data_IF_155711885577
#
_entry.id   IF_155711885577
#
_cell.length_a   1.000
_cell.length_b   1.000
_cell.length_c   1.000
_cell.angle_alpha   90.00
_cell.angle_beta   90.00
_cell.angle_gamma   90.00
#
_symmetry.space_group_name_H-M   'P 1'
#
loop_
_entity.id
_entity.type
_entity.pdbx_description
1 polymer ?
#
# COMPACT_ATOMS: atom_id res chain seq x y z
N UNK A 1 -31.59 29.86 30.34
CA UNK A 1 -32.02 30.55 29.11
C UNK A 1 -32.38 30.43 27.83
N UNK A 2 -33.98 30.73 27.67
CA UNK A 2 -35.11 30.18 26.46
C UNK A 2 -34.97 31.54 25.81
N UNK A 3 -33.78 31.53 24.92
CA UNK A 3 -34.17 32.61 23.76
C UNK A 3 -33.03 32.22 22.34
N UNK A 4 -33.47 32.36 21.53
CA UNK A 4 -34.82 32.87 20.83
C UNK A 4 -35.86 31.55 20.97
N UNK A 5 -37.12 32.00 21.44
CA UNK A 5 -38.30 31.54 21.00
C UNK A 5 -38.64 31.24 19.54
N UNK A 6 -39.29 30.17 18.95
CA UNK A 6 -39.45 30.63 17.10
C UNK A 6 -40.10 31.43 16.81
N UNK A 7 -40.46 32.54 18.08
CA UNK A 7 -41.93 33.72 17.14
C UNK A 7 -40.92 34.84 17.46
N UNK A 8 -39.78 34.95 17.92
CA UNK A 8 -38.77 36.20 17.86
C UNK A 8 -38.12 36.68 16.42
N UNK A 9 -38.35 35.49 15.47
CA UNK A 9 -36.89 35.75 14.49
C UNK A 9 -38.43 35.79 12.87
N UNK A 10 -38.16 36.64 12.50
CA UNK A 10 -39.16 37.03 11.15
C UNK A 10 -38.40 35.68 10.23
N UNK A 11 -38.76 34.53 9.51
CA UNK A 11 -38.44 34.29 8.62
C UNK A 11 -36.75 33.27 9.03
N UNK A 12 -36.89 33.31 10.56
CA UNK A 12 -35.77 32.83 11.02
C UNK A 12 -34.54 33.53 10.94
N UNK A 13 -34.45 35.14 10.78
CA UNK A 13 -33.26 35.74 10.49
C UNK A 13 -33.87 36.65 11.61
N UNK A 14 -32.46 37.35 12.46
CA UNK A 14 -31.95 38.41 12.64
C UNK A 14 -32.24 39.35 11.73
N UNK A 15 -33.33 40.52 12.26
CA UNK A 15 -33.91 41.75 11.76
C UNK A 15 -33.87 42.96 12.36
N UNK A 16 -33.63 44.36 12.02
CA UNK A 16 -33.01 45.41 12.32
C UNK A 16 -34.81 45.71 12.99
N UNK A 17 -35.69 44.93 12.39
CA UNK A 17 -37.14 45.48 13.13
C UNK A 17 -37.40 46.72 11.39
N UNK A 18 -38.99 46.67 11.13
CA UNK A 18 -39.94 47.38 10.00
C UNK A 18 -40.81 48.20 11.35
N UNK A 19 -40.26 49.42 11.71
CA UNK A 19 -41.43 50.18 12.53
C UNK A 19 -42.89 50.17 11.58
N UNK A 20 -42.61 50.74 10.88
CA UNK A 20 -43.86 50.88 9.92
C UNK A 20 -44.68 49.71 9.29
N UNK A 21 -43.65 48.61 9.27
CA UNK A 21 -44.27 47.24 8.90
C UNK A 21 -44.87 46.09 10.06
N UNK A 22 -44.97 47.18 11.29
CA UNK A 22 -44.83 46.34 13.06
C UNK A 22 -43.89 45.07 12.62
N UNK A 23 -42.94 45.36 12.73
CA UNK A 23 -42.12 43.92 13.05
C UNK A 23 -41.01 44.60 13.65
N UNK A 24 -41.16 43.67 15.07
CA UNK A 24 -39.80 43.89 16.38
C UNK A 24 -38.37 43.93 15.65
N UNK A 25 -37.72 44.61 16.08
CA UNK A 25 -36.12 44.18 15.85
C UNK A 25 -36.05 42.68 16.84
N UNK A 26 -35.21 41.93 16.21
CA UNK A 26 -34.88 41.05 17.27
C UNK A 26 -33.43 41.23 18.38
N UNK A 27 -33.66 40.78 19.70
CA UNK A 27 -32.94 41.28 20.86
C UNK A 27 -31.92 39.79 20.70
N UNK A 28 -30.91 40.09 20.81
CA UNK A 28 -29.77 38.86 21.41
C UNK A 28 -29.01 40.08 22.26
N UNK A 29 -28.71 39.72 23.41
CA UNK A 29 -27.58 40.26 24.53
C UNK A 29 -26.20 39.87 23.59
N UNK A 30 -25.62 41.08 23.90
CA UNK A 30 -23.83 41.68 22.96
C UNK A 30 -23.19 40.39 23.50
N UNK A 31 -23.36 40.02 24.97
CA UNK A 31 -22.73 39.06 25.91
C UNK A 31 -22.57 37.48 24.78
N UNK A 32 -24.05 37.46 24.29
CA UNK A 32 -24.35 36.24 23.56
C UNK A 32 -23.70 36.09 22.44
N UNK A 33 -23.55 37.26 21.84
CA UNK A 33 -23.17 37.39 20.22
C UNK A 33 -22.04 37.71 20.26
N UNK A 34 -21.03 37.98 21.48
CA UNK A 34 -19.90 37.87 21.37
C UNK A 34 -19.39 36.74 21.71
N UNK A 35 -19.65 35.52 22.41
CA UNK A 35 -19.34 34.38 22.43
C UNK A 35 -19.46 33.49 20.96
N UNK A 36 -20.91 33.98 20.56
CA UNK A 36 -20.79 33.39 19.06
C UNK A 36 -19.69 33.72 18.05
N UNK A 37 -19.15 35.19 18.39
CA UNK A 37 -18.55 35.55 17.50
C UNK A 37 -17.05 34.97 17.51
N UNK A 38 -16.42 34.45 19.25
CA UNK A 38 -15.74 34.72 19.43
C UNK A 38 -15.65 32.80 19.04
N UNK A 39 -16.31 31.97 18.89
CA UNK A 39 -16.09 30.73 18.77
C UNK A 39 -15.92 30.72 17.14
N UNK A 40 -17.04 31.55 16.52
CA UNK A 40 -16.77 31.07 14.87
C UNK A 40 -14.75 31.88 14.59
N UNK A 41 -14.56 32.69 15.52
CA UNK A 41 -13.00 33.30 15.00
C UNK A 41 -12.48 32.00 15.10
N UNK A 42 -12.29 31.40 16.33
CA UNK A 42 -11.40 30.40 17.00
C UNK A 42 -11.62 29.09 15.98
N UNK A 43 -12.80 28.59 14.85
CA UNK A 43 -12.62 27.90 14.05
C UNK A 43 -11.74 28.18 12.87
N UNK A 44 -11.64 29.52 12.30
CA UNK A 44 -10.99 29.94 11.19
C UNK A 44 -10.21 29.82 11.76
N UNK A 45 -9.63 31.08 12.86
CA UNK A 45 -8.53 30.92 12.99
C UNK A 45 -7.38 29.27 13.15
N UNK A 46 -8.20 28.15 13.71
CA UNK A 46 -7.59 27.04 14.19
C UNK A 46 -7.24 26.06 11.96
N UNK A 47 -7.96 26.76 11.13
CA UNK A 47 -7.99 26.44 9.99
C UNK A 47 -6.99 27.49 9.02
N UNK A 48 -6.12 28.24 10.42
CA UNK A 48 -5.05 29.09 9.34
C UNK A 48 -5.68 29.93 8.28
N UNK A 49 -7.24 30.06 8.37
CA UNK A 49 -7.29 31.19 7.99
C UNK A 49 -7.60 33.08 8.58
N UNK A 50 -7.27 33.89 8.30
CA UNK A 50 -7.18 34.92 8.64
C UNK A 50 -8.91 35.53 8.13
N UNK A 51 -9.47 36.01 9.84
CA UNK A 51 -11.06 36.70 9.89
C UNK A 51 -10.63 37.57 9.17
N UNK A 52 -12.09 37.56 7.98
CA UNK A 52 -12.55 38.94 7.35
C UNK A 52 -13.79 39.15 7.02
N UNK A 53 -14.51 40.28 7.23
CA UNK A 53 -15.67 40.29 7.31
C UNK A 53 -16.19 39.91 5.38
N UNK A 54 -16.95 39.53 5.69
CA UNK A 54 -18.40 39.59 4.03
C UNK A 54 -17.42 38.21 3.22
N UNK A 55 -16.56 37.43 3.87
CA UNK A 55 -16.18 36.31 3.48
C UNK A 55 -16.75 34.94 3.69
N UNK A 56 -16.34 33.34 2.98
CA UNK A 56 -17.21 32.36 3.15
C UNK A 56 -16.16 31.40 4.07
N UNK A 57 -15.18 32.08 5.10
CA UNK A 57 -14.43 31.43 5.56
C UNK A 57 -14.46 30.65 6.37
N UNK A 58 -15.88 30.54 7.43
CA UNK A 58 -16.22 29.41 8.13
C UNK A 58 -16.52 28.21 7.45
N UNK A 59 -17.30 28.24 6.32
CA UNK A 59 -17.44 26.87 5.35
C UNK A 59 -16.09 26.31 4.86
N UNK A 60 -14.69 27.20 4.64
CA UNK A 60 -13.47 26.66 3.98
C UNK A 60 -13.06 26.57 5.39
N UNK A 61 -13.00 26.68 6.06
CA UNK A 61 -12.19 26.23 7.66
C UNK A 61 -13.30 24.90 7.91
N UNK A 62 -14.51 24.63 7.92
CA UNK A 62 -14.64 23.71 8.02
C UNK A 62 -14.62 22.35 7.27
N UNK A 63 -14.75 22.77 5.84
CA UNK A 63 -13.88 21.83 4.94
C UNK A 63 -12.39 21.61 5.23
N UNK A 64 -11.62 22.58 5.46
CA UNK A 64 -10.32 21.80 5.73
C UNK A 64 -10.31 20.96 6.93
N UNK A 65 -10.90 21.09 8.09
CA UNK A 65 -10.69 20.20 9.54
C UNK A 65 -11.54 18.81 8.94
N UNK A 66 -12.18 18.62 8.23
CA UNK A 66 -12.97 17.15 7.31
C UNK A 66 -11.94 16.67 6.80
N UNK A 67 -11.84 15.56 6.55
CA UNK A 67 -11.10 14.74 5.54
C UNK A 67 -12.01 15.15 4.35
N UNK A 68 -11.12 15.50 3.67
CA UNK A 68 -11.38 16.42 2.34
C UNK A 68 -12.42 15.28 1.39
N UNK A 69 -13.12 15.38 0.65
CA UNK A 69 -13.48 14.46 -0.33
C UNK A 69 -12.30 14.47 -1.44
N UNK A 70 -11.55 13.63 -1.99
CA UNK A 70 -10.48 13.29 -2.18
C UNK A 70 -8.89 12.95 -2.07
N UNK A 71 -9.18 13.08 -0.54
CA UNK A 71 -7.76 12.72 0.27
C UNK A 71 -7.43 11.43 0.03
N UNK A 72 -8.81 10.58 -0.12
CA UNK A 72 -8.03 9.28 -0.50
C UNK A 72 -8.77 8.96 -2.13
N UNK A 73 -7.83 7.97 -3.16
CA UNK A 73 -7.91 7.74 -4.19
C UNK A 73 -9.22 6.72 -4.22
N UNK A 74 -10.13 6.98 -5.58
CA UNK A 74 -10.94 5.42 -5.86
C UNK A 74 -10.33 5.38 -6.76
N UNK A 75 -10.18 4.04 -7.07
CA UNK A 75 -10.05 3.43 -8.64
C UNK A 75 -10.30 3.56 -9.57
N UNK A 76 -9.52 3.99 -10.68
CA UNK A 76 -10.71 4.50 -11.78
C UNK A 76 -9.66 2.91 -13.22
N UNK A 77 -10.69 3.35 -14.15
CA UNK A 77 -10.17 2.40 -15.12
C UNK A 77 -8.49 2.84 -15.79
N UNK A 78 -8.23 4.40 -15.20
CA UNK A 78 -7.54 4.92 -15.90
C UNK A 78 -5.95 4.72 -15.05
N UNK A 79 -5.04 4.07 -15.95
CA UNK A 79 -3.95 3.25 -15.16
C UNK A 79 -2.91 4.97 -14.95
N UNK A 80 -2.96 5.07 -13.35
CA UNK A 80 -2.09 5.96 -12.95
C UNK A 80 -0.44 5.11 -13.07
N UNK A 81 0.24 5.22 -13.35
CA UNK A 81 1.83 5.02 -13.79
C UNK A 81 2.30 5.27 -12.99
N UNK A 82 2.54 5.20 -11.99
CA UNK A 82 3.47 5.48 -10.65
C UNK A 82 4.65 4.28 -10.41
N UNK A 83 5.65 5.61 -10.46
CA UNK A 83 6.97 4.49 -9.91
C UNK A 83 7.09 3.63 -8.95
N UNK A 84 7.15 2.69 -8.41
CA UNK A 84 7.50 2.14 -6.94
C UNK A 84 8.56 2.88 -5.75
N UNK A 85 9.70 2.77 -6.96
CA UNK A 85 10.63 4.16 -6.53
C UNK A 85 10.14 5.65 -6.33
N UNK A 86 9.17 5.75 -6.45
CA UNK A 86 8.63 7.35 -6.30
C UNK A 86 7.08 7.72 -5.28
N UNK A 87 6.99 6.21 -4.66
CA UNK A 87 5.92 6.32 -3.85
C UNK A 87 6.78 6.19 -2.59
N UNK A 88 6.32 7.84 -2.03
CA UNK A 88 6.89 8.20 -0.49
C UNK A 88 5.95 8.91 0.38
N UNK A 89 4.68 8.45 -0.22
CA UNK A 89 3.86 9.37 0.82
C UNK A 89 2.93 7.61 1.32
N UNK A 90 1.73 7.96 2.52
CA UNK A 90 1.01 6.87 3.05
C UNK A 90 -0.07 6.85 2.29
N UNK A 91 -0.47 5.77 1.68
CA UNK A 91 -1.84 5.41 0.63
C UNK A 91 -1.69 3.65 0.42
N UNK A 92 -3.05 3.44 -0.60
CA UNK A 92 -2.96 2.64 -1.13
C UNK A 92 -2.78 2.75 -2.70
N UNK A 93 -1.96 2.04 -3.23
CA UNK A 93 -1.40 2.46 -4.90
C UNK A 93 -1.52 1.28 -5.68
N UNK A 94 -1.60 1.30 -7.22
CA UNK A 94 -2.09 0.11 -7.89
C UNK A 94 -1.01 0.88 -8.92
N UNK A 95 0.25 -0.41 -9.06
CA UNK A 95 1.20 0.28 -10.48
C UNK A 95 0.72 -1.19 -11.33
N UNK A 96 1.12 -0.60 -12.62
CA UNK A 96 0.99 -0.98 -14.05
C UNK A 96 1.94 -2.23 -15.06
N UNK A 97 2.90 -2.57 -14.27
CA UNK A 97 3.89 -3.42 -14.18
C UNK A 97 5.07 -2.73 -15.00
N UNK A 98 5.46 -1.46 -14.32
CA UNK A 98 7.27 -1.00 -15.77
C UNK A 98 7.87 -1.52 -15.17
N UNK A 99 9.19 -2.04 -16.07
CA UNK A 99 9.99 -3.23 -15.84
C UNK A 99 11.17 -2.50 -15.28
N UNK A 100 11.43 -0.92 -15.18
CA UNK A 100 12.52 -0.41 -14.71
C UNK A 100 12.44 -0.46 -13.13
N UNK A 101 11.44 -0.07 -12.41
CA UNK A 101 11.12 -0.10 -11.04
C UNK A 101 10.05 -0.92 -10.25
N UNK A 102 9.43 -1.21 -11.21
CA UNK A 102 8.21 -2.02 -10.22
C UNK A 102 8.35 -3.19 -10.60
N UNK A 103 8.70 -4.16 -9.81
CA UNK A 103 8.81 -5.45 -9.90
C UNK A 103 7.53 -6.08 -9.52
N UNK A 104 6.74 -7.06 -10.09
CA UNK A 104 7.98 -8.11 -10.81
C UNK A 104 8.13 -7.72 -12.26
N UNK A 105 8.82 -8.86 -12.81
CA UNK A 105 9.59 -8.57 -13.77
C UNK A 105 9.12 -9.43 -15.24
N UNK A 106 7.92 -9.04 -15.08
CA UNK A 106 6.97 -9.50 -16.02
C UNK A 106 5.89 -8.83 -16.51
N UNK A 107 5.71 -8.39 -18.18
CA UNK A 107 5.45 -7.20 -18.38
C UNK A 107 4.31 -6.76 -18.78
N UNK A 108 3.14 -7.58 -17.32
CA UNK A 108 1.98 -6.60 -17.38
C UNK A 108 0.98 -7.24 -16.12
N UNK A 109 2.38 -6.52 -14.88
CA UNK A 109 1.58 -7.62 -13.58
C UNK A 109 1.39 -6.18 -12.69
N UNK A 110 -0.33 -5.95 -12.24
CA UNK A 110 -0.59 -5.16 -11.24
C UNK A 110 0.27 -4.92 -10.02
N UNK A 111 0.36 -4.39 -9.00
CA UNK A 111 0.66 -4.43 -7.65
C UNK A 111 -0.15 -3.45 -6.95
N UNK A 112 -0.42 -3.59 -5.90
CA UNK A 112 -1.13 -3.45 -4.95
C UNK A 112 0.09 -2.59 -4.18
N UNK A 113 0.36 -1.25 -3.31
CA UNK A 113 1.19 -1.12 -2.22
C UNK A 113 0.53 -0.73 -1.08
N UNK A 114 1.30 -0.95 0.00
CA UNK A 114 1.10 -0.66 1.17
C UNK A 114 2.34 0.43 1.42
N UNK A 115 1.58 1.89 2.07
CA UNK A 115 2.91 2.57 1.78
C UNK A 115 3.43 2.93 3.48
N UNK A 116 4.63 2.83 4.05
CA UNK A 116 4.87 3.68 5.40
C UNK A 116 5.82 3.84 5.76
N UNK A 117 5.40 5.94 5.44
CA UNK A 117 6.54 6.70 5.38
C UNK A 117 6.74 6.86 7.29
N UNK A 118 8.44 7.42 7.16
CA UNK A 118 8.80 7.55 8.10
C UNK A 118 8.83 9.24 8.63
N UNK A 119 8.04 9.30 9.86
CA UNK A 119 7.26 10.19 10.52
C UNK A 119 7.72 12.04 10.09
N UNK A 120 9.00 11.75 9.54
CA UNK A 120 10.01 13.08 9.61
C UNK A 120 10.62 13.08 8.27
N UNK A 121 10.34 12.35 7.22
CA UNK A 121 11.50 11.98 5.93
C UNK A 121 10.68 11.73 5.03
N UNK A 122 10.36 12.33 3.87
CA UNK A 122 9.72 11.80 2.42
C UNK A 122 10.92 10.88 2.12
N UNK A 123 12.09 10.65 2.42
CA UNK A 123 13.28 9.88 1.49
C UNK A 123 13.08 8.65 2.24
N UNK A 124 12.43 8.28 3.29
CA UNK A 124 12.65 7.23 4.13
C UNK A 124 11.25 6.57 4.44
N UNK A 125 11.25 5.49 3.85
CA UNK A 125 9.52 4.60 3.24
C UNK A 125 9.95 3.14 3.25
N UNK A 126 9.33 2.49 3.61
CA UNK A 126 8.80 1.22 3.67
C UNK A 126 7.42 0.88 2.80
N UNK A 127 7.58 -0.29 1.92
CA UNK A 127 6.42 -0.37 1.29
C UNK A 127 6.36 -2.17 1.05
N UNK A 128 5.08 -1.91 1.23
CA UNK A 128 4.61 -3.76 1.18
C UNK A 128 3.48 -3.72 -0.04
N UNK A 129 3.78 -4.94 -0.96
CA UNK A 129 3.53 -5.11 -2.29
C UNK A 129 2.80 -6.90 -2.40
N UNK A 130 2.13 -6.46 -3.06
CA UNK A 130 1.20 -7.93 -3.57
C UNK A 130 1.15 -8.02 -4.72
N UNK A 131 1.88 -8.73 -5.71
CA UNK A 131 1.22 -9.04 -7.31
C UNK A 131 0.15 -9.75 -7.47
N UNK A 132 -0.45 -9.68 -8.73
CA UNK A 132 -1.31 -10.89 -9.41
C UNK A 132 -1.18 -12.60 -9.55
N UNK A 133 -0.10 -13.11 -9.16
CA UNK A 133 0.48 -14.17 -8.67
C UNK A 133 0.25 -14.48 -7.22
N UNK A 134 -0.32 -13.38 -6.04
CA UNK A 134 -0.21 -14.05 -4.87
C UNK A 134 1.20 -13.76 -4.15
N UNK A 135 1.78 -13.16 -4.84
CA UNK A 135 3.49 -13.24 -4.00
C UNK A 135 2.95 -11.75 -3.49
N UNK A 136 3.92 -11.67 -2.41
CA UNK A 136 4.38 -10.41 -1.26
C UNK A 136 5.90 -10.12 -1.35
N UNK A 137 6.13 -8.95 -1.46
CA UNK A 137 7.07 -8.38 -1.47
C UNK A 137 7.42 -7.36 -0.18
N UNK A 138 8.39 -6.99 0.51
CA UNK A 138 9.07 -5.77 0.66
C UNK A 138 10.04 -5.04 0.09
N UNK A 139 9.93 -3.74 0.40
CA UNK A 139 10.74 -2.84 -0.36
C UNK A 139 10.92 -1.60 0.52
N UNK A 140 12.31 -1.32 0.52
CA UNK A 140 12.41 0.26 1.77
C UNK A 140 13.70 0.91 0.83
N UNK A 141 13.68 1.91 1.35
CA UNK A 141 14.69 3.33 0.81
C UNK A 141 14.82 3.71 2.26
N UNK A 142 16.46 4.23 2.75
CA UNK A 142 16.67 5.22 3.69
C UNK A 142 17.25 6.71 3.12
N UNK A 143 16.72 7.21 1.64
CA UNK A 143 17.65 8.02 1.38
C UNK A 143 16.27 8.63 0.13
N UNK A 144 15.70 7.60 -0.55
CA UNK A 144 14.87 8.47 -1.15
C UNK A 144 15.49 7.68 -2.37
N UNK A 145 17.09 6.91 -2.82
CA UNK A 145 17.86 6.69 -4.35
C UNK A 145 17.92 6.10 -4.33
N UNK A 146 18.22 4.94 -3.14
CA UNK A 146 18.68 3.80 -3.25
C UNK A 146 17.55 2.81 -2.44
N UNK A 147 16.81 1.94 -3.36
CA UNK A 147 15.74 0.88 -2.85
C UNK A 147 16.61 -0.37 -2.69
N UNK A 148 16.14 -1.31 -1.56
CA UNK A 148 16.36 -2.20 -1.01
C UNK A 148 14.54 -3.24 -1.53
N UNK A 149 14.81 -4.88 -2.33
CA UNK A 149 13.76 -5.14 -2.19
C UNK A 149 14.04 -6.65 -1.40
N UNK A 150 13.04 -7.27 -0.91
CA UNK A 150 12.83 -9.19 -0.35
C UNK A 150 11.69 -9.58 -0.85
N UNK A 151 11.59 -10.05 -1.22
CA UNK A 151 10.27 -11.77 -1.50
C UNK A 151 9.77 -12.21 -0.38
N UNK A 152 9.23 -11.95 0.37
CA UNK A 152 8.31 -12.13 1.79
C UNK A 152 7.47 -14.04 1.23
N UNK A 153 6.87 -13.79 0.52
CA UNK A 153 5.93 -15.02 0.22
C UNK A 153 6.01 -15.04 -1.47
N UNK A 154 6.51 -16.73 -2.21
CA UNK A 154 5.80 -16.55 -3.21
C UNK A 154 6.35 -17.84 -3.83
N UNK A 155 6.33 -17.96 -5.55
CA UNK A 155 6.42 -19.39 -5.59
C UNK A 155 8.05 -19.78 -5.74
N UNK A 156 9.01 -18.62 -5.37
CA UNK A 156 10.88 -19.36 -4.74
C UNK A 156 10.54 -19.48 -3.83
N UNK A 157 9.85 -20.87 -3.45
CA UNK A 157 10.40 -21.98 -2.12
C UNK A 157 11.63 -21.89 -2.62
N UNK A 158 12.49 -22.53 -1.64
CA UNK A 158 13.80 -22.57 -1.47
C UNK A 158 14.44 -23.26 -2.69
N UNK A 159 15.08 -23.07 -3.51
CA UNK A 159 15.51 -23.71 -5.05
C UNK A 159 16.02 -24.68 -4.71
N UNK A 160 15.53 -25.88 -3.59
CA UNK A 160 16.34 -27.38 -3.06
C UNK A 160 16.70 -28.36 -4.42
N UNK A 161 16.31 -27.92 -5.54
CA UNK A 161 16.38 -28.68 -6.83
C UNK A 161 18.08 -28.73 -7.25
N UNK A 162 18.34 -30.26 -7.36
CA UNK A 162 20.00 -30.23 -7.04
C UNK A 162 20.65 -30.54 -5.85
N UNK A 163 19.96 -29.88 -4.53
CA UNK A 163 20.81 -30.17 -3.32
C UNK A 163 20.72 -31.26 -2.92
N UNK A 164 21.71 -31.85 -2.02
CA UNK A 164 21.59 -33.16 -1.06
C UNK A 164 21.20 -32.73 0.33
N UNK A 165 19.95 -33.91 0.73
CA UNK A 165 19.63 -33.66 2.36
C UNK A 165 19.79 -34.74 2.77
N UNK A 166 20.31 -35.19 3.94
CA UNK A 166 20.31 -36.50 4.42
C UNK A 166 18.80 -36.37 5.61
N UNK A 167 18.60 -37.95 5.05
CA UNK A 167 17.28 -38.63 6.17
C UNK A 167 17.55 -39.34 6.81
N UNK A 168 17.14 -39.52 7.89
CA UNK A 168 17.25 -40.55 9.14
C UNK A 168 16.23 -41.81 8.57
N UNK A 169 15.22 -41.21 8.02
CA UNK A 169 13.90 -42.30 7.28
C UNK A 169 14.57 -43.30 6.09
N UNK A 170 13.92 -44.66 6.51
CA UNK A 170 14.17 -45.54 5.61
C UNK A 170 13.37 -45.15 3.67
N UNK A 171 12.32 -44.47 4.15
CA UNK A 171 11.48 -43.87 2.54
C UNK A 171 11.87 -42.42 2.72
N UNK A 172 12.27 -42.29 1.22
CA UNK A 172 12.53 -41.76 0.54
C UNK A 172 11.11 -40.30 0.86
N UNK A 173 11.09 -39.04 1.42
CA UNK A 173 10.10 -38.21 1.55
C UNK A 173 10.02 -37.76 0.18
N UNK A 174 8.38 -37.36 -0.01
CA UNK A 174 7.86 -36.81 -1.02
C UNK A 174 8.34 -36.17 -1.40
N UNK A 175 8.86 -35.26 -3.14
CA UNK A 175 10.03 -34.46 -3.33
C UNK A 175 11.03 -35.50 -3.31
N UNK A 176 11.80 -35.83 -3.23
CA UNK A 176 13.15 -36.64 -3.19
C UNK A 176 13.56 -37.57 -3.58
N UNK A 177 14.69 -37.62 -4.54
CA UNK A 177 14.88 -38.78 -4.72
C UNK A 177 16.22 -39.84 -4.02
N UNK A 178 16.44 -40.57 -4.48
CA UNK A 178 17.44 -41.46 -3.76
C UNK A 178 19.11 -40.88 -4.60
N UNK A 179 19.63 -40.62 -3.47
CA UNK A 179 21.28 -40.28 -4.32
C UNK A 179 21.90 -41.77 -4.42
N UNK A 180 21.34 -42.47 -5.29
CA UNK A 180 21.90 -44.11 -5.38
C UNK A 180 22.54 -44.25 -6.51
N UNK A 181 22.78 -43.17 -7.60
CA UNK A 181 23.41 -43.29 -8.88
C UNK A 181 22.16 -43.88 -10.02
N UNK A 182 20.92 -43.98 -9.41
CA UNK A 182 20.22 -44.30 -10.65
C UNK A 182 19.87 -43.19 -11.69
N UNK A 183 19.85 -44.18 -12.67
CA UNK A 183 18.71 -43.23 -13.88
C UNK A 183 17.90 -42.91 -14.18
N UNK A 184 17.34 -41.01 -14.16
CA UNK A 184 16.26 -41.02 -13.93
C UNK A 184 15.89 -39.96 -15.75
N UNK A 185 14.57 -39.67 -15.81
CA UNK A 185 14.28 -39.26 -16.59
C UNK A 185 14.13 -37.59 -16.97
N UNK A 186 15.01 -37.19 -18.19
CA UNK A 186 15.17 -35.76 -18.50
C UNK A 186 13.93 -34.93 -18.14
N UNK A 187 12.75 -35.55 -19.02
CA UNK A 187 11.48 -34.60 -19.19
C UNK A 187 10.76 -34.77 -17.68
N UNK A 188 10.59 -35.98 -17.17
CA UNK A 188 10.15 -36.02 -15.68
C UNK A 188 10.68 -35.13 -14.56
N UNK A 189 12.19 -34.87 -14.48
CA UNK A 189 13.02 -34.05 -13.89
C UNK A 189 14.08 -33.51 -14.28
N UNK A 190 13.21 -32.53 -15.29
CA UNK A 190 13.80 -31.09 -16.05
C UNK A 190 14.35 -30.11 -15.26
N UNK A 191 14.11 -29.60 -14.31
CA UNK A 191 14.73 -28.67 -13.80
C UNK A 191 15.94 -29.17 -13.17
N UNK A 192 16.08 -30.50 -12.45
CA UNK A 192 17.33 -31.10 -12.15
C UNK A 192 18.17 -31.47 -12.90
N UNK A 193 17.84 -31.63 -14.12
CA UNK A 193 18.83 -32.11 -15.49
C UNK A 193 19.32 -31.02 -15.59
N UNK A 194 18.34 -29.71 -16.13
CA UNK A 194 19.11 -28.21 -15.74
C UNK A 194 20.17 -27.91 -14.84
N UNK A 195 20.10 -28.46 -13.71
CA UNK A 195 21.32 -27.63 -12.64
C UNK A 195 22.26 -28.68 -12.74
N UNK A 196 22.24 -30.18 -12.54
CA UNK A 196 23.28 -31.08 -12.69
C UNK A 196 23.76 -31.84 -14.10
N UNK A 197 23.03 -31.73 -14.81
CA UNK A 197 23.12 -32.13 -16.55
C UNK A 197 23.85 -33.79 -16.31
N UNK A 198 24.26 -34.11 -16.85
CA UNK A 198 25.28 -34.99 -17.51
C UNK A 198 26.63 -35.40 -16.12
N UNK A 199 26.49 -34.93 -14.94
CA UNK A 199 27.92 -34.82 -14.28
C UNK A 199 27.91 -35.73 -13.81
N UNK A 200 26.97 -37.03 -13.10
CA UNK A 200 27.01 -38.60 -12.81
C UNK A 200 27.07 -39.24 -13.70
N UNK A 201 27.04 -39.24 -14.99
CA UNK A 201 26.71 -39.61 -15.94
C UNK A 201 25.21 -39.41 -17.30
N UNK A 202 25.43 -40.09 -18.35
CA UNK A 202 24.89 -39.74 -19.86
C UNK A 202 23.54 -40.35 -19.82
N UNK A 203 23.14 -41.22 -18.44
CA UNK A 203 22.01 -41.98 -18.82
C UNK A 203 22.10 -43.14 -19.98
N UNK A 204 20.92 -43.32 -21.00
CA UNK A 204 20.76 -43.53 -22.16
C UNK A 204 21.39 -42.42 -23.15
N UNK A 205 21.93 -41.30 -22.28
CA UNK A 205 22.13 -40.34 -23.69
C UNK A 205 21.54 -39.18 -24.32
N UNK A 206 20.01 -39.71 -24.64
CA UNK A 206 18.98 -39.20 -24.95
C UNK A 206 18.09 -38.36 -24.01
N UNK A 207 16.93 -39.65 -23.29
CA UNK A 207 16.22 -39.49 -22.29
C UNK A 207 16.49 -39.51 -21.02
N UNK A 208 17.46 -39.94 -20.45
CA UNK A 208 17.88 -39.97 -19.50
C UNK A 208 19.48 -39.52 -18.62
N UNK A 209 19.22 -39.00 -17.50
CA UNK A 209 20.48 -38.62 -17.03
C UNK A 209 20.66 -40.03 -15.30
N UNK A 210 22.23 -39.67 -14.84
CA UNK A 210 22.08 -40.47 -13.91
C UNK A 210 22.26 -39.39 -12.81
N UNK A 211 21.78 -39.91 -11.32
CA UNK A 211 22.05 -39.55 -9.98
C UNK A 211 23.45 -39.48 -9.61
N UNK A 212 23.32 -37.90 -8.41
CA UNK A 212 24.65 -39.06 -7.71
C UNK A 212 24.73 -40.05 -7.51
N UNK A 213 25.89 -41.01 -7.02
CA UNK A 213 26.00 -42.32 -6.16
C UNK A 213 26.97 -41.95 -4.61
N UNK A 214 26.11 -41.47 -3.89
CA UNK A 214 26.76 -41.04 -2.36
C UNK A 214 26.74 -41.79 -1.11
N UNK A 215 26.26 -43.01 -1.59
CA UNK A 215 26.57 -44.18 -0.98
C UNK A 215 27.69 -44.90 -0.09
N UNK A 216 29.02 -44.18 -0.49
CA UNK A 216 30.54 -44.43 -0.40
C UNK A 216 31.38 -43.12 -0.08
N UNK A 217 30.68 -42.02 -0.36
CA UNK A 217 31.16 -40.53 0.02
C UNK A 217 30.80 -40.02 1.17
N UNK A 218 32.00 -39.49 1.92
CA UNK A 218 31.92 -39.19 3.11
C UNK A 218 32.42 -37.90 3.40
N UNK A 219 31.45 -36.77 3.75
CA UNK A 219 31.41 -35.87 3.40
C UNK A 219 32.09 -34.98 4.61
#
# INVERSE_FOLDING_TARGET
>A
MNYPDTDDLQEGKFTNGNPVAGIPASVASAEHMNAVYDEIIDVISDAELNPEYGSKQLKAALHKRYIKFGDFGLGTNGVGTENGHSIFKAGFYSGNGDLSSNFPSDRSRFSGFITVPYLNSDSKVSNLHFDDLGRVFHQYTSDGENWAKSELYGTKNADMCGSIWLFTTLQTPAGFLKANGAEVSRTLYAELFSKIGTTYGAGDGINTFNLPDVRADFP
#
